data_IF_333229082862
#
_entry.id   IF_333229082862
#
_cell.length_a   1.000
_cell.length_b   1.000
_cell.length_c   1.000
_cell.angle_alpha   90.00
_cell.angle_beta   90.00
_cell.angle_gamma   90.00
#
_symmetry.space_group_name_H-M   'P 1'
#
loop_
_entity.id
_entity.type
_entity.pdbx_description
1 polymer ?
#
# COMPACT_ATOMS: atom_id res chain seq x y z
N UNK A 1 -24.62 -0.46 3.63
CA UNK A 1 -23.32 0.32 4.29
C UNK A 1 -22.13 -0.74 4.53
N UNK A 2 -21.99 -1.77 5.31
CA UNK A 2 -20.62 -2.38 5.37
C UNK A 2 -20.49 -2.99 4.27
N UNK A 3 -20.68 -2.93 2.94
CA UNK A 3 -20.11 -3.55 1.67
C UNK A 3 -19.40 -1.98 0.92
N UNK A 4 -19.70 -1.05 1.34
CA UNK A 4 -19.26 -0.14 0.83
C UNK A 4 -17.91 0.35 1.36
N UNK A 5 -18.60 0.40 3.00
CA UNK A 5 -17.33 0.55 3.61
C UNK A 5 -15.76 -0.37 3.58
N UNK A 6 -16.57 -1.96 3.42
CA UNK A 6 -15.39 -2.87 2.84
C UNK A 6 -14.40 -2.41 1.39
N UNK A 7 -15.35 -1.96 0.45
CA UNK A 7 -15.13 -0.97 -0.49
C UNK A 7 -13.97 -0.28 -0.27
N UNK A 8 -14.29 0.95 0.39
CA UNK A 8 -13.49 1.88 0.97
C UNK A 8 -11.64 1.63 1.79
N UNK A 9 -11.76 0.92 2.47
CA UNK A 9 -11.06 0.13 2.88
C UNK A 9 -9.54 -0.44 1.85
N UNK A 10 -10.67 -1.25 1.09
CA UNK A 10 -9.39 -1.94 -0.27
C UNK A 10 -9.13 -0.65 -0.79
N UNK A 11 -10.22 0.33 -1.60
CA UNK A 11 -9.62 1.30 -2.28
C UNK A 11 -8.37 1.81 -1.44
N UNK A 12 -8.60 2.60 -0.54
CA UNK A 12 -7.99 3.31 0.32
C UNK A 12 -6.54 2.43 0.59
N UNK A 13 -6.53 1.13 0.93
CA UNK A 13 -5.14 0.38 0.86
C UNK A 13 -4.37 0.51 -0.66
N UNK A 14 -5.63 -0.37 -1.84
CA UNK A 14 -4.66 -0.03 -3.10
C UNK A 14 -4.44 1.36 -3.80
N UNK A 15 -4.71 2.38 -3.03
CA UNK A 15 -3.95 3.73 -3.69
C UNK A 15 -2.58 4.07 -2.50
N UNK A 16 -2.88 3.45 -1.23
CA UNK A 16 -1.49 3.53 -0.61
C UNK A 16 -0.30 3.13 -1.89
N UNK A 17 -0.58 1.57 -1.62
CA UNK A 17 0.26 0.69 -2.13
C UNK A 17 0.94 1.37 -3.60
N UNK A 18 -0.19 1.81 -4.44
CA UNK A 18 0.14 2.24 -5.64
C UNK A 18 1.06 3.59 -5.57
N UNK A 19 1.19 4.59 -4.65
CA UNK A 19 1.73 5.55 -4.20
C UNK A 19 3.14 5.09 -4.22
N UNK A 20 3.26 3.87 -3.38
CA UNK A 20 4.25 3.39 -2.72
C UNK A 20 5.30 2.41 -4.30
N UNK A 21 4.47 1.91 -4.76
CA UNK A 21 4.52 1.19 -6.36
C UNK A 21 5.39 2.69 -7.21
N UNK A 22 4.53 3.67 -7.58
CA UNK A 22 4.88 4.67 -8.07
C UNK A 22 6.62 5.18 -7.41
N UNK A 23 6.49 5.57 -6.16
CA UNK A 23 7.66 5.75 -5.37
C UNK A 23 8.81 4.65 -6.05
N UNK A 24 8.71 3.31 -5.32
CA UNK A 24 9.71 2.00 -6.35
C UNK A 24 10.22 2.61 -7.55
N UNK A 25 9.48 2.62 -8.91
CA UNK A 25 9.62 3.16 -9.58
C UNK A 25 10.57 4.25 -10.01
N UNK A 26 10.18 5.32 -9.47
CA UNK A 26 10.80 6.84 -9.53
C UNK A 26 12.17 6.57 -9.06
N UNK A 27 12.61 5.28 -8.07
CA UNK A 27 13.94 5.25 -7.27
C UNK A 27 14.50 4.22 -8.27
N UNK A 28 14.04 3.85 -8.79
CA UNK A 28 14.62 2.35 -9.52
C UNK A 28 14.88 2.78 -11.35
N UNK A 29 14.33 4.13 -11.62
CA UNK A 29 14.06 4.34 -12.79
C UNK A 29 15.38 6.13 -12.99
N UNK A 30 15.45 6.38 -11.29
CA UNK A 30 16.43 7.62 -10.75
C UNK A 30 16.02 8.92 -11.36
N UNK A 31 14.54 9.12 -11.02
CA UNK A 31 13.59 10.06 -10.90
C UNK A 31 14.39 11.40 -10.64
N UNK A 32 14.16 12.28 -11.40
CA UNK A 32 14.23 13.94 -10.37
C UNK A 32 13.99 13.88 -9.10
N UNK A 33 14.27 14.33 -7.65
CA UNK A 33 14.01 14.05 -6.52
C UNK A 33 13.63 15.31 -6.01
N UNK A 34 14.16 16.56 -7.07
CA UNK A 34 13.07 17.78 -6.82
C UNK A 34 12.02 17.68 -7.38
N UNK A 35 11.83 16.94 -8.00
CA UNK A 35 9.75 17.16 -9.06
C UNK A 35 9.15 16.58 -7.74
N UNK A 36 8.05 17.05 -7.68
CA UNK A 36 6.75 17.31 -7.01
C UNK A 36 5.87 16.00 -6.74
N UNK A 37 5.95 15.27 -7.68
CA UNK A 37 5.25 13.88 -7.73
C UNK A 37 6.35 12.76 -7.02
N UNK A 38 7.58 12.67 -7.25
CA UNK A 38 8.98 12.03 -6.79
C UNK A 38 9.06 12.16 -5.31
N UNK A 39 9.02 13.50 -4.46
CA UNK A 39 8.78 13.98 -2.98
C UNK A 39 7.56 13.59 -2.57
N UNK A 40 6.38 13.97 -3.67
CA UNK A 40 4.99 13.45 -3.00
C UNK A 40 4.82 11.74 -2.25
N UNK A 41 5.56 10.73 -3.73
CA UNK A 41 5.56 9.56 -3.51
C UNK A 41 6.48 9.29 -2.32
N UNK A 42 7.66 9.76 -1.93
CA UNK A 42 8.25 9.68 -0.95
C UNK A 42 8.06 9.46 0.27
N UNK A 43 7.15 10.79 0.54
CA UNK A 43 6.29 10.80 1.58
C UNK A 43 5.55 10.13 2.41
N UNK A 44 4.66 9.58 1.11
CA UNK A 44 3.46 8.50 1.35
C UNK A 44 4.32 7.06 1.72
N UNK A 45 5.70 6.65 1.03
CA UNK A 45 6.50 5.85 1.28
C UNK A 45 7.17 5.57 2.87
N UNK A 46 7.19 6.98 3.18
CA UNK A 46 8.07 7.35 4.59
C UNK A 46 6.44 7.02 5.06
N UNK A 47 5.23 7.59 5.50
CA UNK A 47 4.38 7.47 6.43
C UNK A 47 3.86 6.19 6.43
N UNK A 48 3.44 5.45 5.43
CA UNK A 48 2.99 4.04 4.61
C UNK A 48 3.95 2.66 4.86
N UNK A 49 4.87 2.92 4.58
CA UNK A 49 5.71 1.86 3.96
C UNK A 49 7.04 1.48 5.26
N UNK A 50 6.96 2.62 6.40
CA UNK A 50 8.15 2.25 7.06
C UNK A 50 8.00 1.18 7.98
N UNK A 51 7.40 0.31 8.15
CA UNK A 51 7.85 -1.35 8.26
C UNK A 51 8.53 -2.09 7.65
N UNK A 52 9.26 -1.68 6.65
CA UNK A 52 9.63 -2.80 5.91
C UNK A 52 10.92 -1.93 5.47
N UNK A 53 11.05 -1.20 5.69
CA UNK A 53 12.29 -0.16 5.76
C UNK A 53 13.67 -1.02 6.25
N UNK A 54 14.75 -0.95 5.47
CA UNK A 54 15.72 -1.83 5.54
C UNK A 54 15.95 -3.36 5.67
N UNK A 55 15.00 -3.55 5.70
CA UNK A 55 14.42 -5.10 6.10
C UNK A 55 15.48 -5.96 4.95
N UNK A 56 15.12 -5.57 3.64
CA UNK A 56 16.36 -6.33 2.74
C UNK A 56 17.53 -4.85 2.36
N UNK A 57 18.70 -5.37 2.41
CA UNK A 57 19.70 -4.37 2.49
C UNK A 57 20.99 -5.34 1.31
N UNK A 58 20.54 -5.32 0.40
CA UNK A 58 21.51 -5.48 -1.29
C UNK A 58 22.68 -4.33 -1.54
N UNK A 59 23.29 -4.78 -1.88
CA UNK A 59 24.96 -3.91 -1.99
C UNK A 59 24.23 -2.29 -2.85
N UNK A 60 23.15 -2.69 -3.73
CA UNK A 60 22.93 -1.65 -4.20
C UNK A 60 21.72 -0.79 -3.66
N UNK A 61 22.10 0.39 -3.62
CA UNK A 61 20.95 1.23 -2.98
C UNK A 61 19.67 1.15 -3.17
N UNK A 62 19.56 1.40 -4.83
CA UNK A 62 17.80 1.34 -5.65
C UNK A 62 17.36 0.52 -5.68
N UNK A 63 18.19 -1.01 -5.87
CA UNK A 63 17.49 -2.17 -5.36
C UNK A 63 16.99 -2.22 -4.32
N UNK A 64 17.54 -1.62 -3.32
CA UNK A 64 17.55 -2.35 -1.77
C UNK A 64 15.89 -1.84 -1.35
N UNK A 65 16.12 -0.16 -1.85
CA UNK A 65 14.77 0.72 -1.77
C UNK A 65 13.47 -0.04 -2.23
N UNK A 66 14.08 -0.53 -3.75
CA UNK A 66 12.56 -1.12 -4.55
C UNK A 66 11.89 -2.20 -4.07
N UNK A 67 13.12 -3.46 -3.42
CA UNK A 67 12.49 -4.43 -3.03
C UNK A 67 12.00 -4.33 -1.77
N UNK A 68 12.22 -2.77 -0.80
CA UNK A 68 11.18 -2.91 0.06
C UNK A 68 10.03 -2.29 -0.69
N UNK A 69 9.87 -1.26 -1.04
CA UNK A 69 8.76 -0.43 -1.48
C UNK A 69 7.60 -1.87 -1.85
N UNK A 70 8.76 -2.49 -2.73
CA UNK A 70 7.54 -3.60 -3.44
C UNK A 70 7.11 -3.96 -2.17
N UNK A 71 8.01 -4.91 -1.07
CA UNK A 71 7.27 -5.80 -0.41
C UNK A 71 6.46 -4.90 0.71
N UNK A 72 6.73 -3.46 0.98
CA UNK A 72 5.20 -2.69 1.15
C UNK A 72 3.91 -2.48 0.43
N UNK A 73 4.79 -2.20 -0.60
CA UNK A 73 2.98 -2.48 -1.34
C UNK A 73 2.10 -3.42 -1.45
N UNK A 74 2.83 -4.50 -1.19
CA UNK A 74 2.26 -5.93 -1.70
C UNK A 74 1.30 -5.96 -0.11
N UNK A 75 1.68 -6.10 1.03
CA UNK A 75 1.70 -5.52 2.01
C UNK A 75 0.20 -4.62 2.62
N UNK A 76 -0.31 -4.06 1.91
CA UNK A 76 -0.74 -3.51 1.74
C UNK A 76 -2.23 -3.82 0.89
N UNK A 77 -1.67 -4.42 -0.32
CA UNK A 77 -2.62 -5.28 -0.93
C UNK A 77 -3.42 -6.14 -0.57
N UNK A 78 -3.05 -6.84 0.51
CA UNK A 78 -3.06 -8.04 0.97
C UNK A 78 -3.76 -7.80 2.40
N UNK A 79 -3.03 -6.84 2.85
CA UNK A 79 -3.79 -6.26 3.94
C UNK A 79 -5.19 -5.60 3.88
N UNK A 80 -5.59 -4.89 2.35
CA UNK A 80 -6.86 -4.64 2.51
C UNK A 80 -7.49 -5.41 2.16
N UNK A 81 -7.19 -6.39 1.14
CA UNK A 81 -8.22 -7.26 0.68
C UNK A 81 -8.41 -8.23 1.93
N UNK A 82 -7.91 -8.49 2.57
CA UNK A 82 -7.80 -9.19 4.39
C UNK A 82 -8.94 -8.57 5.00
N UNK A 83 -8.85 -7.23 5.35
CA UNK A 83 -9.53 -6.58 5.99
C UNK A 83 -11.05 -6.13 5.33
N UNK A 84 -11.22 -6.34 4.04
CA UNK A 84 -12.23 -5.93 3.20
C UNK A 84 -13.34 -7.18 3.24
N UNK A 85 -12.77 -8.40 3.38
CA UNK A 85 -13.42 -10.08 3.39
C UNK A 85 -14.33 -9.95 4.72
N UNK A 86 -13.04 -9.15 6.14
CA UNK A 86 -13.03 -10.03 7.13
C UNK A 86 -14.68 -8.49 7.83
N UNK A 87 -14.63 -7.39 6.97
CA UNK A 87 -15.77 -6.55 7.02
C UNK A 87 -16.51 -7.06 6.80
N UNK A 88 -16.82 -7.46 5.30
CA UNK A 88 -18.29 -8.53 5.11
C UNK A 88 -18.87 -9.45 5.53
N UNK A 89 -17.62 -10.12 6.06
CA UNK A 89 -18.04 -11.63 6.57
C UNK A 89 -18.78 -11.20 8.20
N UNK A 90 -17.99 -10.87 9.09
CA UNK A 90 -18.50 -10.09 10.65
C UNK A 90 -19.33 -9.52 10.53
N UNK A 91 -20.33 -9.19 9.32
CA UNK A 91 -21.49 -8.26 9.00
C UNK A 91 -22.61 -9.45 9.43
N UNK A 92 -23.28 -9.33 10.55
CA UNK A 92 -24.45 -10.02 10.34
C UNK A 92 -25.75 -9.52 9.32
N UNK A 93 -26.20 -10.86 8.99
CA UNK A 93 -26.55 -10.66 7.45
C UNK A 93 -28.29 -10.89 8.57
N UNK A 94 -29.04 -9.47 8.35
CA UNK A 94 -30.24 -9.61 9.28
C UNK A 94 -31.42 -10.53 8.49
N UNK A 95 -31.82 -12.07 9.23
CA UNK A 95 -32.05 -12.59 9.00
C UNK A 95 -33.80 -12.15 8.65
N UNK A 96 -34.56 -11.62 7.82
CA UNK A 96 -35.41 -11.23 7.48
C UNK A 96 -36.27 -12.56 8.06
N UNK A 97 -37.41 -11.92 8.94
CA UNK A 97 -38.33 -12.41 9.87
C UNK A 97 -38.84 -13.50 9.06
N UNK A 98 -39.37 -14.95 8.68
CA UNK A 98 -40.55 -15.27 8.53
C UNK A 98 -41.06 -15.72 9.67
#
# INVERSE_FOLDING_TARGET
MFSLVATVVRVVCSVVAALIVAHAVFVLFEANPTNVLVEFTAGWRNTFGWFTEDLFTPSDPKIAEAINDGLAALIWVVAGSLLSKLIVRLTPTSKARA
#
